data_IF_622862782163
#
_entry.id   IF_622862782163
#
_cell.length_a   1.000
_cell.length_b   1.000
_cell.length_c   1.000
_cell.angle_alpha   90.00
_cell.angle_beta   90.00
_cell.angle_gamma   90.00
#
_symmetry.space_group_name_H-M   'P 1'
#
loop_
_entity.id
_entity.type
_entity.pdbx_description
1 polymer ?
#
# COMPACT_ATOMS: atom_id res chain seq x y z
N UNK A 1 6.68 -19.92 -8.45
CA UNK A 1 5.88 -18.89 -7.74
C UNK A 1 4.77 -18.28 -8.76
N UNK A 2 3.45 -18.34 -8.73
CA UNK A 2 2.88 -17.64 -9.66
C UNK A 2 1.60 -16.78 -8.90
N UNK A 3 1.12 -15.51 -9.74
CA UNK A 3 0.24 -14.36 -8.93
C UNK A 3 -0.90 -14.46 -10.03
N UNK A 4 -1.50 -14.01 -8.90
CA UNK A 4 -3.15 -13.88 -9.85
C UNK A 4 -3.85 -12.85 -8.56
N UNK A 5 -4.88 -11.83 -9.65
CA UNK A 5 -5.90 -11.08 -8.80
C UNK A 5 -6.98 -11.81 -8.21
N UNK A 6 -7.77 -11.58 -7.26
CA UNK A 6 -9.21 -12.47 -7.20
C UNK A 6 -10.38 -12.48 -7.95
N UNK A 7 -10.01 -11.32 -8.82
CA UNK A 7 -11.14 -11.56 -9.84
C UNK A 7 -10.67 -12.83 -10.83
N UNK A 8 -9.53 -12.94 -11.35
CA UNK A 8 -9.05 -13.94 -11.97
C UNK A 8 -9.14 -15.18 -10.97
N UNK A 9 -8.85 -15.41 -9.76
CA UNK A 9 -9.20 -16.62 -8.80
C UNK A 9 -10.42 -16.81 -9.19
N UNK A 10 -11.76 -16.33 -8.83
CA UNK A 10 -13.07 -16.40 -9.08
C UNK A 10 -13.81 -16.41 -10.77
N UNK A 11 -12.39 -16.23 -11.42
CA UNK A 11 -13.63 -16.23 -13.11
C UNK A 11 -12.64 -17.51 -13.49
N UNK A 12 -11.61 -18.34 -13.16
CA UNK A 12 -11.32 -19.56 -13.33
C UNK A 12 -9.91 -20.19 -12.78
N UNK A 13 -9.48 -19.31 -11.76
CA UNK A 13 -8.07 -19.80 -10.92
C UNK A 13 -7.92 -20.56 -9.90
N UNK A 14 -9.54 -20.30 -9.47
CA UNK A 14 -9.93 -22.07 -8.44
C UNK A 14 -10.01 -22.90 -9.18
N UNK A 15 -10.50 -23.56 -10.25
CA UNK A 15 -10.41 -24.45 -10.59
C UNK A 15 -8.97 -25.31 -12.01
N UNK A 16 -8.83 -23.71 -12.64
CA UNK A 16 -7.38 -24.45 -13.34
C UNK A 16 -6.04 -24.06 -12.73
N UNK A 17 -5.75 -23.29 -11.81
CA UNK A 17 -5.02 -23.08 -10.21
C UNK A 17 -5.01 -23.99 -9.58
N UNK A 18 -5.55 -23.52 -8.25
CA UNK A 18 -5.87 -24.66 -7.10
C UNK A 18 -5.93 -25.88 -7.43
N UNK A 19 -6.94 -26.06 -7.77
CA UNK A 19 -7.80 -27.86 -8.04
C UNK A 19 -6.73 -28.33 -9.27
N UNK A 20 -6.35 -28.14 -10.10
CA UNK A 20 -5.20 -28.70 -10.83
C UNK A 20 -4.04 -28.72 -10.05
N UNK A 21 -3.25 -27.66 -9.60
CA UNK A 21 -2.39 -27.58 -8.63
C UNK A 21 -2.30 -28.57 -7.44
N UNK A 22 -3.02 -28.77 -6.79
CA UNK A 22 -3.46 -29.84 -5.62
C UNK A 22 -3.46 -31.46 -6.40
N UNK A 23 -4.16 -31.44 -7.49
CA UNK A 23 -4.50 -32.51 -8.36
C UNK A 23 -2.81 -33.44 -8.54
N UNK A 24 -2.06 -32.70 -9.14
CA UNK A 24 -0.87 -32.46 -9.80
C UNK A 24 -0.07 -32.62 -8.32
N UNK A 25 -0.32 -32.88 -7.36
CA UNK A 25 0.53 -32.58 -6.36
C UNK A 25 2.03 -31.59 -6.30
N UNK A 26 1.48 -30.61 -7.30
CA UNK A 26 2.60 -29.74 -7.31
C UNK A 26 3.56 -29.37 -6.41
N UNK A 27 4.57 -28.82 -5.93
CA UNK A 27 5.21 -27.99 -4.75
C UNK A 27 5.31 -26.29 -6.01
N UNK A 28 4.22 -25.68 -5.05
CA UNK A 28 3.66 -24.55 -5.83
C UNK A 28 3.40 -23.50 -4.55
N UNK A 29 4.49 -22.28 -5.08
CA UNK A 29 3.51 -20.89 -3.90
C UNK A 29 2.88 -20.04 -4.83
N UNK A 30 1.21 -19.93 -5.06
CA UNK A 30 0.31 -19.26 -5.29
C UNK A 30 0.04 -18.27 -4.60
N UNK A 31 0.16 -16.73 -4.92
CA UNK A 31 -0.11 -15.52 -4.11
C UNK A 31 -1.26 -14.71 -4.71
N UNK A 32 -2.08 -14.90 -4.57
CA UNK A 32 -3.12 -14.18 -4.44
C UNK A 32 -3.88 -12.91 -4.07
N UNK A 33 -4.08 -11.90 -5.52
CA UNK A 33 -3.76 -10.23 -4.69
C UNK A 33 -5.81 -9.84 -4.71
N UNK A 34 -5.54 -9.96 -2.98
CA UNK A 34 -6.89 -9.94 -2.76
C UNK A 34 -7.02 -8.24 -3.10
N UNK A 35 -7.53 -7.79 -3.58
CA UNK A 35 -7.96 -6.18 -3.89
C UNK A 35 -9.65 -5.48 -4.02
N UNK A 36 -10.63 -7.26 -3.84
CA UNK A 36 -12.06 -6.74 -3.43
C UNK A 36 -12.35 -6.37 -5.03
N UNK A 37 -11.77 -6.29 -6.21
CA UNK A 37 -12.09 -6.04 -7.56
C UNK A 37 -11.63 -6.26 -8.35
N UNK A 38 -12.41 -6.46 -9.73
CA UNK A 38 -11.32 -6.59 -10.76
C UNK A 38 -10.66 -5.58 -11.30
N UNK A 39 -10.02 -4.69 -10.97
CA UNK A 39 -9.15 -3.83 -10.75
C UNK A 39 -8.91 -3.31 -12.34
N UNK A 40 -8.34 -4.21 -13.33
CA UNK A 40 -8.07 -3.86 -14.82
C UNK A 40 -8.69 -3.57 -15.70
N UNK A 41 -10.34 -4.02 -15.48
CA UNK A 41 -11.23 -4.03 -16.31
C UNK A 41 -12.22 -2.75 -15.99
N UNK A 42 -11.79 -1.69 -15.00
CA UNK A 42 -12.51 -0.66 -14.13
C UNK A 42 -13.24 -0.95 -12.68
N UNK A 43 -12.75 -1.83 -12.73
CA UNK A 43 -13.48 -2.23 -10.49
C UNK A 43 -14.61 -2.76 -10.41
N UNK A 44 -14.94 -3.69 -11.96
CA UNK A 44 -16.11 -4.60 -11.31
C UNK A 44 -16.22 -5.47 -10.17
N UNK A 45 -17.42 -5.32 -9.74
CA UNK A 45 -18.03 -6.26 -8.41
C UNK A 45 -17.39 -7.58 -8.50
N UNK A 46 -16.66 -8.73 -8.04
CA UNK A 46 -16.87 -9.73 -8.01
C UNK A 46 -16.98 -10.58 -6.14
N UNK A 47 -17.45 -12.04 -5.89
CA UNK A 47 -17.82 -12.42 -5.24
C UNK A 47 -17.06 -12.10 -3.72
N UNK A 48 -16.25 -11.57 -3.60
CA UNK A 48 -14.88 -11.25 -2.49
C UNK A 48 -15.28 -9.49 -2.41
N UNK A 49 -16.10 -8.88 -3.27
CA UNK A 49 -16.11 -7.41 -2.89
C UNK A 49 -17.15 -7.12 -1.69
N UNK A 50 -16.26 -6.04 -0.81
CA UNK A 50 -17.32 -5.91 0.08
C UNK A 50 -18.04 -4.28 -0.28
N UNK A 51 -19.27 -4.81 0.25
CA UNK A 51 -20.26 -3.64 -0.01
C UNK A 51 -20.96 -3.98 -0.82
N UNK A 52 -21.40 -4.67 -1.91
CA UNK A 52 -22.58 -4.44 -3.27
C UNK A 52 -23.53 -3.81 -3.10
N UNK A 53 -23.87 -3.19 -4.09
CA UNK A 53 -24.84 -2.86 -4.55
C UNK A 53 -26.09 -2.90 -4.54
N UNK A 54 -26.87 -4.30 -3.72
CA UNK A 54 -27.79 -4.71 -3.41
C UNK A 54 -28.37 -5.07 -2.47
N UNK A 55 -27.68 -5.94 -1.31
CA UNK A 55 -27.48 -6.05 -0.25
C UNK A 55 -26.32 -5.49 0.40
N UNK A 56 -25.29 -4.96 0.07
CA UNK A 56 -24.27 -4.87 0.68
C UNK A 56 -23.71 -6.33 1.48
N UNK A 57 -23.85 -7.21 1.64
CA UNK A 57 -22.80 -8.09 2.44
C UNK A 57 -21.91 -9.01 1.11
N UNK A 58 -20.85 -9.21 1.57
CA UNK A 58 -19.62 -10.27 0.98
C UNK A 58 -20.48 -11.65 0.16
N UNK A 59 -20.09 -12.36 -0.42
CA UNK A 59 -21.10 -13.61 -0.92
C UNK A 59 -19.63 -14.27 -0.71
N UNK A 60 -18.24 -14.48 -0.52
CA UNK A 60 -17.36 -15.49 -0.74
C UNK A 60 -16.55 -14.84 -0.38
N UNK A 61 -15.76 -15.53 0.66
CA UNK A 61 -14.36 -15.47 1.26
C UNK A 61 -13.09 -16.47 0.36
N UNK A 62 -12.33 -15.99 0.20
CA UNK A 62 -11.10 -16.61 -0.63
C UNK A 62 -10.52 -17.61 0.11
N UNK A 63 -10.52 -17.13 1.51
CA UNK A 63 -9.00 -17.81 2.74
C UNK A 63 -9.80 -19.19 3.25
N UNK A 64 -11.09 -18.73 3.43
CA UNK A 64 -12.23 -20.05 3.71
C UNK A 64 -12.45 -20.90 2.71
N UNK A 65 -12.66 -20.93 1.22
CA UNK A 65 -13.13 -21.34 0.20
C UNK A 65 -11.84 -22.17 0.04
N UNK A 66 -10.44 -21.95 0.04
CA UNK A 66 -9.07 -22.54 -0.33
C UNK A 66 -9.14 -23.39 1.12
N UNK A 67 -9.36 -23.32 2.30
CA UNK A 67 -9.34 -24.19 3.33
C UNK A 67 -10.25 -25.44 3.20
N UNK A 68 -11.54 -24.71 2.79
CA UNK A 68 -12.79 -25.83 2.54
C UNK A 68 -12.22 -26.82 1.33
N UNK A 69 -11.47 -26.26 0.25
CA UNK A 69 -10.62 -27.51 -0.81
C UNK A 69 -9.49 -28.27 -0.31
N UNK A 70 -8.70 -27.91 0.80
CA UNK A 70 -7.92 -28.88 1.83
C UNK A 70 -6.54 -28.04 1.34
N UNK A 71 -6.48 -26.75 0.94
CA UNK A 71 -4.96 -26.11 1.14
C UNK A 71 -4.55 -26.16 2.76
N UNK A 72 -3.48 -26.63 2.89
CA UNK A 72 -3.01 -27.00 4.55
C UNK A 72 -2.03 -25.58 4.82
N UNK A 73 -1.69 -25.36 3.33
CA UNK A 73 -0.57 -24.17 3.62
C UNK A 73 -1.17 -23.18 3.19
N UNK A 74 -2.10 -22.06 4.22
CA UNK A 74 -2.21 -20.85 3.79
C UNK A 74 -2.12 -19.44 4.81
N UNK A 75 -1.75 -18.48 4.31
CA UNK A 75 -2.16 -17.07 5.08
C UNK A 75 -2.61 -15.82 4.41
N UNK A 76 -3.10 -15.22 5.22
CA UNK A 76 -3.50 -13.84 5.25
C UNK A 76 -2.83 -12.97 5.22
N UNK A 77 -2.49 -11.76 4.31
CA UNK A 77 -1.60 -10.91 5.06
C UNK A 77 -2.02 -9.94 4.55
N UNK A 78 -1.76 -8.95 4.98
CA UNK A 78 -1.72 -7.10 4.30
C UNK A 78 -0.25 -7.11 3.79
N UNK A 79 -1.38 -6.97 1.98
CA UNK A 79 -0.48 -6.44 1.14
C UNK A 79 0.42 -5.63 1.21
N UNK A 80 0.84 -4.38 1.82
CA UNK A 80 1.14 -3.20 2.05
C UNK A 80 1.99 -3.44 3.19
N UNK A 81 2.22 -4.54 4.13
CA UNK A 81 3.39 -4.96 4.85
C UNK A 81 4.41 -5.52 4.16
N UNK A 82 5.23 -4.96 3.53
CA UNK A 82 6.48 -5.59 3.24
C UNK A 82 7.35 -6.47 3.50
N UNK A 83 7.62 -6.22 4.66
CA UNK A 83 8.20 -7.25 5.56
C UNK A 83 7.97 -8.17 5.92
N UNK A 84 6.43 -8.45 5.76
CA UNK A 84 5.96 -9.51 6.49
C UNK A 84 5.35 -10.42 5.49
N UNK A 85 5.38 -9.52 3.67
CA UNK A 85 4.82 -10.53 2.81
C UNK A 85 5.99 -11.04 2.41
N UNK A 86 7.43 -10.45 2.30
CA UNK A 86 8.87 -11.18 2.14
C UNK A 86 9.10 -12.30 3.43
N UNK A 87 8.74 -11.95 4.50
CA UNK A 87 9.05 -13.12 5.66
C UNK A 87 8.02 -14.80 4.95
N UNK A 88 7.08 -13.97 4.89
CA UNK A 88 5.92 -15.56 4.72
C UNK A 88 6.37 -16.04 3.10
N UNK A 89 6.98 -15.25 2.04
CA UNK A 89 7.36 -15.84 1.03
C UNK A 89 8.70 -16.57 0.79
N UNK A 90 9.43 -16.49 2.09
CA UNK A 90 10.74 -16.63 2.72
C UNK A 90 10.25 -18.55 3.37
N UNK A 91 9.15 -18.09 3.85
CA UNK A 91 8.63 -19.69 4.81
C UNK A 91 8.29 -20.33 3.93
N UNK A 92 7.19 -19.88 2.73
CA UNK A 92 6.89 -20.67 1.67
C UNK A 92 7.76 -21.58 0.82
N UNK A 93 8.66 -20.98 0.50
CA UNK A 93 9.96 -21.42 -0.32
C UNK A 93 10.32 -22.05 0.65
N UNK A 94 10.89 -22.04 1.53
CA UNK A 94 11.62 -22.74 2.51
C UNK A 94 11.40 -24.28 3.38
N UNK A 95 9.88 -23.96 3.47
CA UNK A 95 9.04 -24.70 4.21
C UNK A 95 9.70 -26.45 3.44
N UNK A 96 9.75 -27.27 4.59
CA UNK A 96 9.69 -28.59 4.27
C UNK A 96 8.35 -29.34 3.91
N UNK A 97 7.26 -28.61 4.14
CA UNK A 97 6.11 -29.27 3.76
C UNK A 97 5.76 -29.10 2.32
N UNK A 98 5.02 -30.48 1.31
CA UNK A 98 5.36 -30.23 0.29
C UNK A 98 3.57 -29.53 -0.49
N UNK A 99 3.45 -29.40 -1.69
CA UNK A 99 2.11 -28.84 -2.12
C UNK A 99 2.02 -27.81 -2.33
N UNK A 100 0.72 -27.27 -2.90
CA UNK A 100 0.20 -25.87 -2.88
C UNK A 100 0.25 -25.05 -1.52
N UNK A 101 1.09 -24.07 -1.72
CA UNK A 101 1.16 -23.15 -0.59
C UNK A 101 0.59 -21.58 -1.05
N UNK A 102 -0.33 -21.29 -0.17
CA UNK A 102 -1.11 -19.77 -0.83
C UNK A 102 -1.01 -18.75 0.13
N UNK A 103 -0.77 -17.83 -0.29
CA UNK A 103 -0.44 -16.15 0.35
C UNK A 103 -1.91 -15.71 -0.16
N UNK A 104 -2.92 -14.94 0.40
CA UNK A 104 -3.88 -13.93 0.27
C UNK A 104 -3.36 -12.70 1.29
N UNK A 105 -2.77 -11.93 -0.16
CA UNK A 105 -2.56 -10.90 -0.35
C UNK A 105 -3.51 -9.94 0.17
N UNK A 106 -3.96 -9.34 1.07
CA UNK A 106 -5.40 -8.84 1.34
C UNK A 106 -4.94 -7.25 1.29
N UNK A 107 -5.90 -6.78 0.19
CA UNK A 107 -5.39 -5.05 0.61
C UNK A 107 -6.09 -3.97 -0.69
N UNK A 108 -6.93 -3.21 -0.25
CA UNK A 108 -8.30 -3.07 -0.86
C UNK A 108 -7.92 -1.96 -2.39
N UNK A 109 -7.89 -1.94 -3.28
CA UNK A 109 -7.62 -1.39 -4.44
C UNK A 109 -7.75 0.34 -4.19
N UNK A 110 -6.66 1.11 -4.42
CA UNK A 110 -6.65 2.04 -3.67
C UNK A 110 -7.36 3.25 -4.68
N UNK A 111 -7.51 2.58 -5.99
CA UNK A 111 -8.54 3.76 -6.55
C UNK A 111 -9.97 3.26 -6.40
N UNK A 112 -10.62 2.29 -6.09
CA UNK A 112 -11.83 1.93 -5.49
C UNK A 112 -11.92 2.74 -4.64
N UNK A 113 -11.05 2.48 -3.35
CA UNK A 113 -10.82 3.22 -2.18
C UNK A 113 -10.92 4.90 -1.94
N UNK A 114 -9.96 5.39 -3.44
CA UNK A 114 -10.22 6.61 -3.32
C UNK A 114 -11.73 7.34 -3.89
N UNK A 115 -12.10 6.65 -4.94
CA UNK A 115 -13.51 7.31 -5.38
C UNK A 115 -14.25 6.91 -4.45
N UNK A 116 -14.43 6.01 -3.56
CA UNK A 116 -15.04 5.80 -2.41
C UNK A 116 -15.38 7.21 -1.37
N UNK A 117 -14.06 7.24 -0.93
CA UNK A 117 -13.89 8.19 0.14
C UNK A 117 -13.71 9.41 -0.07
N UNK A 118 -13.21 10.09 -1.33
CA UNK A 118 -12.89 11.49 -1.84
C UNK A 118 -14.69 12.45 -1.37
N UNK A 119 -15.57 11.43 -2.27
CA UNK A 119 -16.76 12.37 -2.12
C UNK A 119 -17.09 12.57 -0.40
N UNK A 120 -16.74 11.28 0.40
CA UNK A 120 -17.08 11.34 2.14
C UNK A 120 -16.34 12.59 2.47
N UNK A 121 -15.23 12.69 2.33
CA UNK A 121 -14.43 13.58 2.80
C UNK A 121 -14.55 15.07 2.09
N UNK A 122 -15.04 14.93 1.01
CA UNK A 122 -15.41 16.16 0.90
C UNK A 122 -16.48 17.12 1.24
N UNK A 123 -17.19 15.66 1.66
CA UNK A 123 -18.56 16.37 2.84
C UNK A 123 -18.06 16.63 3.98
N UNK A 124 -16.98 16.18 4.65
CA UNK A 124 -16.68 16.28 5.92
C UNK A 124 -16.31 17.53 6.25
N UNK A 125 -15.50 17.94 5.12
CA UNK A 125 -15.06 19.07 4.68
C UNK A 125 -16.17 20.60 4.61
N UNK A 126 -16.97 20.26 4.29
CA UNK A 126 -17.97 21.29 3.90
C UNK A 126 -18.74 21.41 5.18
N UNK A 127 -18.97 20.51 6.11
CA UNK A 127 -19.09 20.65 7.25
C UNK A 127 -18.39 21.00 8.11
N UNK A 128 -17.13 21.59 8.22
CA UNK A 128 -15.86 22.22 8.96
C UNK A 128 -15.35 20.81 9.90
N UNK A 129 -15.70 19.80 9.81
CA UNK A 129 -15.52 18.57 10.34
C UNK A 129 -13.49 18.04 9.50
N UNK A 130 -13.07 18.15 10.93
CA UNK A 130 -11.25 17.51 11.32
C UNK A 130 -11.46 16.93 10.14
N UNK A 131 -10.41 16.80 9.00
CA UNK A 131 -9.61 15.91 8.19
C UNK A 131 -8.44 15.84 8.22
N UNK A 132 -8.07 14.27 8.67
CA UNK A 132 -6.54 14.15 8.12
C UNK A 132 -6.01 13.33 6.93
N UNK A 133 -4.93 13.75 6.49
CA UNK A 133 -4.64 12.77 5.16
C UNK A 133 -3.49 12.52 4.81
N UNK A 134 -2.63 11.45 5.57
CA UNK A 134 -1.16 10.85 5.29
C UNK A 134 -0.82 11.25 4.16
N UNK A 135 0.11 11.77 4.19
CA UNK A 135 1.21 11.82 2.47
C UNK A 135 2.58 11.57 2.86
N UNK A 136 3.67 10.86 1.76
CA UNK A 136 4.62 10.67 1.55
C UNK A 136 5.48 11.37 1.34
N UNK A 137 6.63 11.78 1.98
CA UNK A 137 7.85 12.50 0.98
C UNK A 137 9.20 12.25 1.00
N UNK A 138 9.96 13.07 0.28
CA UNK A 138 11.17 12.72 0.55
C UNK A 138 12.09 13.90 0.65
N UNK A 139 13.11 14.15 1.50
CA UNK A 139 13.98 15.07 2.00
C UNK A 139 14.38 15.27 0.89
N UNK A 140 15.00 16.49 0.01
CA UNK A 140 15.74 16.86 -1.08
C UNK A 140 17.06 16.66 -0.86
N UNK A 141 17.75 16.95 0.43
CA UNK A 141 18.61 17.67 1.01
C UNK A 141 19.64 15.92 1.61
N UNK A 142 18.64 15.29 1.77
CA UNK A 142 19.23 13.83 2.41
C UNK A 142 19.09 12.99 1.39
N UNK A 143 18.01 13.30 0.27
CA UNK A 143 18.10 12.18 -0.89
C UNK A 143 19.59 11.49 -1.70
N UNK A 144 19.66 10.43 -1.60
CA UNK A 144 21.12 10.15 -2.68
C UNK A 144 21.29 9.95 -4.08
N UNK A 145 19.96 10.10 -4.69
CA UNK A 145 19.39 10.40 -6.06
C UNK A 145 19.72 8.99 -6.55
N UNK A 146 19.66 7.67 -5.66
CA UNK A 146 19.63 6.50 -6.25
C UNK A 146 18.54 5.67 -6.86
N UNK A 147 17.62 6.18 -6.73
CA UNK A 147 16.00 6.29 -7.35
C UNK A 147 15.70 4.82 -6.65
N UNK A 148 16.25 3.74 -5.80
CA UNK A 148 15.72 2.64 -5.53
C UNK A 148 14.09 2.73 -5.00
N UNK A 149 13.62 3.87 -4.28
CA UNK A 149 12.32 3.89 -3.97
C UNK A 149 11.48 3.80 -5.50
N UNK A 150 12.24 4.54 -6.27
CA UNK A 150 11.31 4.16 -7.49
C UNK A 150 11.06 3.18 -8.07
N UNK A 151 12.13 2.26 -8.06
CA UNK A 151 12.10 0.94 -9.28
C UNK A 151 11.18 0.12 -8.05
N UNK A 152 12.02 0.30 -6.53
CA UNK A 152 11.42 -1.44 -5.95
C UNK A 152 9.71 -1.06 -5.84
N UNK A 153 9.41 0.06 -5.51
CA UNK A 153 7.68 0.44 -4.69
C UNK A 153 6.77 0.54 -6.27
N UNK A 154 7.47 1.07 -7.08
CA UNK A 154 6.44 0.89 -8.63
C UNK A 154 5.17 2.27 -8.42
N UNK A 155 5.97 3.20 -7.38
CA UNK A 155 4.50 4.41 -6.77
C UNK A 155 4.66 5.18 -8.18
N UNK A 156 3.47 5.30 -8.53
CA UNK A 156 2.95 5.92 -9.99
C UNK A 156 3.00 7.71 -8.98
N UNK A 157 3.09 8.18 -7.86
CA UNK A 157 3.00 9.44 -7.47
C UNK A 157 4.98 9.52 -6.85
N UNK A 158 5.50 8.88 -7.11
CA UNK A 158 6.94 8.90 -7.25
C UNK A 158 7.72 9.32 -7.93
N UNK A 159 8.02 10.25 -8.69
CA UNK A 159 8.59 10.89 -9.65
C UNK A 159 10.17 11.69 -9.25
N UNK A 160 10.72 12.43 -10.17
CA UNK A 160 12.32 12.69 -10.46
C UNK A 160 11.82 14.25 -10.04
N UNK A 161 12.40 14.84 -10.13
CA UNK A 161 12.68 16.58 -9.94
C UNK A 161 14.55 17.03 -10.16
N UNK A 162 14.39 18.07 -10.75
CA UNK A 162 16.14 18.74 -10.02
C UNK A 162 16.23 18.54 -9.09
N UNK A 163 17.92 18.54 -8.78
CA UNK A 163 18.54 18.66 -7.48
C UNK A 163 18.37 20.56 -7.24
N UNK A 164 17.66 20.53 -5.97
CA UNK A 164 18.24 21.70 -5.60
C UNK A 164 19.50 22.65 -5.57
N UNK A 165 20.39 21.42 -5.04
CA UNK A 165 21.83 21.63 -4.99
C UNK A 165 22.37 21.78 -6.44
N UNK A 166 22.85 22.86 -7.01
CA UNK A 166 23.59 22.91 -8.39
C UNK A 166 24.92 22.48 -8.33
N UNK A 167 25.44 21.61 -7.36
CA UNK A 167 26.83 21.31 -7.57
C UNK A 167 26.17 19.22 -7.89
N UNK A 168 25.13 19.09 -8.05
CA UNK A 168 25.00 17.49 -8.08
C UNK A 168 23.87 17.39 -9.42
N UNK A 169 24.62 16.84 -10.26
CA UNK A 169 23.93 16.42 -11.73
C UNK A 169 22.88 14.96 -11.43
N UNK A 170 22.68 14.88 -10.27
CA UNK A 170 21.50 13.73 -10.32
C UNK A 170 19.85 14.25 -9.66
N UNK A 171 18.78 14.06 -10.28
CA UNK A 171 17.92 14.41 -9.84
C UNK A 171 17.36 13.62 -8.78
N UNK A 172 16.68 14.39 -7.76
CA UNK A 172 15.92 14.20 -6.56
C UNK A 172 14.50 13.41 -6.98
N UNK A 173 14.22 12.52 -5.78
CA UNK A 173 13.44 11.18 -5.77
C UNK A 173 12.21 12.32 -5.22
N UNK A 174 10.89 12.67 -5.96
CA UNK A 174 9.69 13.60 -5.11
C UNK A 174 8.71 12.70 -5.42
N UNK A 175 7.43 13.16 -4.46
CA UNK A 175 6.30 12.72 -4.13
C UNK A 175 5.55 13.64 -4.60
N UNK A 176 4.42 13.57 -5.82
CA UNK A 176 4.06 14.43 -6.47
C UNK A 176 2.17 14.53 -5.99
N UNK A 177 1.51 15.37 -5.90
CA UNK A 177 0.40 15.47 -5.38
C UNK A 177 -0.65 14.37 -5.57
N UNK A 178 -0.93 13.39 -6.35
CA UNK A 178 -1.54 11.78 -6.73
C UNK A 178 -1.12 11.65 -5.47
N UNK A 179 -0.70 11.40 -4.54
CA UNK A 179 -0.40 10.21 -3.31
C UNK A 179 -1.62 10.27 -2.33
N UNK A 180 -1.54 8.85 -2.41
CA UNK A 180 -2.92 8.93 -1.42
C UNK A 180 -2.32 8.36 -0.15
N UNK A 181 -1.38 8.21 0.42
CA UNK A 181 -0.64 8.10 1.57
C UNK A 181 -0.77 6.48 1.52
N UNK A 182 -0.85 5.66 0.64
CA UNK A 182 -1.13 4.17 1.05
C UNK A 182 -0.02 3.36 1.81
N UNK A 183 1.09 4.34 2.24
CA UNK A 183 2.44 3.48 2.80
C UNK A 183 3.46 2.57 2.38
N UNK A 184 3.08 1.73 0.97
CA UNK A 184 3.89 1.12 0.52
C UNK A 184 5.46 1.17 -0.11
N UNK A 185 5.18 2.61 -0.52
CA UNK A 185 6.85 3.05 -0.93
C UNK A 185 7.56 3.49 0.60
N UNK A 186 6.46 3.67 2.00
CA UNK A 186 7.39 3.82 3.06
C UNK A 186 8.00 2.49 3.41
N UNK A 187 7.17 1.76 3.10
CA UNK A 187 6.94 0.91 4.01
C UNK A 187 8.73 -0.24 3.06
N UNK A 188 8.57 0.11 1.60
CA UNK A 188 9.63 -0.23 1.22
C UNK A 188 11.12 0.08 1.41
N UNK A 189 10.81 1.66 1.80
CA UNK A 189 11.62 2.73 2.30
C UNK A 189 12.67 2.19 3.38
N UNK A 190 11.46 1.32 4.48
CA UNK A 190 11.98 1.30 6.16
C UNK A 190 12.32 -0.55 5.98
N UNK A 191 11.87 -1.16 5.42
CA UNK A 191 11.76 -2.66 5.61
C UNK A 191 13.36 -2.96 4.56
N UNK A 192 13.71 -2.44 3.70
CA UNK A 192 14.86 -2.44 2.80
C UNK A 192 15.76 -1.47 3.82
N UNK A 193 15.58 -0.47 4.77
CA UNK A 193 16.76 0.50 5.15
C UNK A 193 17.20 1.43 3.97
N UNK A 194 16.65 1.52 3.20
CA UNK A 194 16.94 2.37 1.91
C UNK A 194 17.14 3.93 1.88
N UNK A 195 16.89 4.29 2.62
CA UNK A 195 16.41 5.99 2.43
C UNK A 195 15.91 6.86 3.25
N UNK A 196 17.19 7.51 4.21
CA UNK A 196 16.66 8.19 5.51
C UNK A 196 16.16 9.09 5.35
N UNK A 197 15.71 9.52 3.74
CA UNK A 197 15.31 10.73 3.61
C UNK A 197 13.70 11.09 3.40
N UNK A 198 13.18 9.43 3.83
CA UNK A 198 11.55 9.37 3.80
C UNK A 198 11.39 9.50 4.77
N UNK A 199 10.14 10.37 4.62
CA UNK A 199 9.22 11.10 5.77
C UNK A 199 7.80 11.15 5.69
N UNK A 200 6.92 10.82 6.54
CA UNK A 200 5.41 10.76 6.31
C UNK A 200 4.82 11.93 7.34
N UNK A 201 4.22 12.71 6.27
CA UNK A 201 3.08 13.91 6.88
C UNK A 201 1.69 13.46 6.80
N UNK A 202 1.04 14.35 7.95
CA UNK A 202 -0.29 14.31 8.31
C UNK A 202 -0.92 16.13 7.95
N UNK A 203 -1.39 15.64 6.59
CA UNK A 203 -1.36 16.89 6.60
C UNK A 203 -3.61 17.22 6.79
N UNK A 204 -3.56 18.34 7.70
CA UNK A 204 -4.56 18.41 8.85
C UNK A 204 -5.23 19.28 8.36
N UNK A 205 -6.79 19.17 7.85
CA UNK A 205 -8.01 20.28 7.19
C UNK A 205 -8.98 20.68 8.15
N UNK A 206 -9.50 21.82 7.96
CA UNK A 206 -10.22 22.02 9.19
C UNK A 206 -9.36 22.03 10.87
N UNK A 207 -8.19 22.08 11.07
CA UNK A 207 -7.39 22.00 11.90
C UNK A 207 -8.22 22.42 12.94
N UNK A 208 -8.51 22.11 14.65
CA UNK A 208 -8.87 22.24 15.78
C UNK A 208 -8.16 23.21 16.24
N UNK A 209 -8.32 24.09 17.50
CA UNK A 209 -7.98 25.26 18.34
C UNK A 209 -6.65 24.81 18.72
N UNK A 210 -6.58 22.63 19.56
CA UNK A 210 -5.67 22.22 19.76
C UNK A 210 -4.53 21.46 18.76
N UNK A 211 -5.45 20.95 17.87
CA UNK A 211 -3.80 21.34 16.56
C UNK A 211 -3.33 22.59 16.33
N UNK A 212 -3.79 23.86 15.82
CA UNK A 212 -3.28 25.39 16.33
C UNK A 212 -2.29 25.50 17.02
N UNK A 213 -2.51 25.14 18.60
CA UNK A 213 -1.92 25.40 19.64
C UNK A 213 -0.39 24.29 19.70
N UNK A 214 -0.47 23.47 19.23
CA UNK A 214 0.31 22.00 19.25
C UNK A 214 1.11 22.68 17.97
N UNK A 215 0.78 23.06 16.93
CA UNK A 215 1.63 23.84 16.00
C UNK A 215 2.65 24.54 16.35
N UNK A 216 1.82 25.89 17.08
CA UNK A 216 2.84 26.82 17.51
C UNK A 216 3.73 26.55 18.36
N UNK A 217 3.34 25.77 19.38
CA UNK A 217 4.49 25.34 20.56
C UNK A 217 5.36 24.49 19.74
N UNK A 218 5.39 23.53 18.62
CA UNK A 218 6.07 22.90 17.75
C UNK A 218 7.21 23.54 17.22
N UNK A 219 6.83 24.74 16.24
CA UNK A 219 7.40 25.27 15.65
C UNK A 219 8.34 26.83 16.66
N UNK A 220 7.91 26.64 17.48
CA UNK A 220 8.72 27.73 18.74
C UNK A 220 9.89 26.90 19.21
N UNK A 221 9.74 25.56 19.04
CA UNK A 221 10.68 25.03 20.00
C UNK A 221 11.79 24.18 18.81
N UNK A 222 11.28 23.52 17.00
CA UNK A 222 12.01 24.01 16.12
C UNK A 222 12.22 25.06 16.39
N UNK A 223 11.84 26.22 15.91
CA UNK A 223 12.73 27.39 15.75
C UNK A 223 13.82 27.73 16.71
N UNK A 224 13.78 27.26 17.90
CA UNK A 224 14.95 27.70 18.70
C UNK A 224 15.88 26.48 18.54
N UNK A 225 15.70 25.10 18.27
CA UNK A 225 16.33 23.99 18.28
C UNK A 225 17.48 24.20 16.94
N UNK A 226 16.38 24.54 16.12
CA UNK A 226 17.26 24.74 14.36
C UNK A 226 17.83 26.06 14.48
N UNK A 227 18.08 27.16 15.73
CA UNK A 227 19.21 28.20 15.93
C UNK A 227 18.55 29.31 14.68
N UNK A 228 17.50 30.47 14.83
CA UNK A 228 17.80 31.45 14.33
C UNK A 228 18.72 31.11 12.69
N UNK A 229 18.21 30.10 11.72
CA UNK A 229 18.56 29.92 11.00
C UNK A 229 17.63 30.96 9.20
N UNK A 230 16.61 31.88 9.79
CA UNK A 230 15.55 32.73 9.59
C UNK A 230 16.28 34.07 9.50
N UNK A 231 17.55 34.12 8.56
CA UNK A 231 17.58 35.47 8.29
C UNK A 231 18.69 35.34 6.47
N UNK A 232 17.60 35.27 5.52
CA UNK A 232 17.68 35.84 4.03
C UNK A 232 16.58 35.42 3.26
#
# INVERSE_FOLDING_TARGET
>A
ISVMGDGGFWHNGLLSGVASAMFNRGDRVLVIMQNGYTSATGAQFIPNTAGNRRDGKTTSDIAATLKAMGVKWLRTIRTYNVATMLGSLREAMNSPDKGLKVIVADGECQLARQRRIRPQIAAQLKRGERVVRTRYGVDDEVCTGDHSCIRLSGCPSLVVKPSPDPLRSDPVAHVNNGCVGCGLCGEVADAAVLCPSFYRADIVQNATWWDRLKWRVRSSVIGAMAGNGASA
#
